data_IF_895689155392
#
_entry.id   IF_895689155392
#
_cell.length_a   1.000
_cell.length_b   1.000
_cell.length_c   1.000
_cell.angle_alpha   90.00
_cell.angle_beta   90.00
_cell.angle_gamma   90.00
#
_symmetry.space_group_name_H-M   'P 1'
#
loop_
_entity.id
_entity.type
_entity.pdbx_description
1 polymer ?
#
# COMPACT_ATOMS: atom_id res chain seq x y z
N UNK A 1 21.83 5.16 -25.74
CA UNK A 1 20.18 4.78 -26.39
C UNK A 1 19.78 3.98 -24.83
N UNK A 2 19.83 4.08 -23.90
CA UNK A 2 19.42 3.66 -22.82
C UNK A 2 19.35 4.91 -21.78
N UNK A 3 19.90 6.02 -21.73
CA UNK A 3 20.51 6.88 -20.82
C UNK A 3 19.05 7.53 -20.21
N UNK A 4 18.01 7.01 -20.51
CA UNK A 4 16.65 7.70 -20.31
C UNK A 4 15.98 6.37 -19.64
N UNK A 5 16.07 5.18 -19.04
CA UNK A 5 15.52 4.06 -18.86
C UNK A 5 16.68 3.75 -17.98
N UNK A 6 16.23 3.15 -16.62
CA UNK A 6 16.65 2.61 -15.21
C UNK A 6 15.58 1.51 -14.85
N UNK A 7 16.53 0.35 -14.72
CA UNK A 7 15.96 -1.10 -13.87
C UNK A 7 16.32 -0.92 -12.63
N UNK A 8 15.05 -1.64 -11.57
CA UNK A 8 15.85 -1.68 -9.99
C UNK A 8 14.92 -3.49 -10.01
N UNK A 9 16.01 -4.33 -9.27
CA UNK A 9 15.64 -5.01 -8.35
C UNK A 9 15.84 -4.85 -6.86
N UNK A 10 14.84 -5.66 -6.18
CA UNK A 10 15.38 -5.36 -4.46
C UNK A 10 14.21 -6.62 -3.92
N UNK A 11 14.85 -7.26 -2.87
CA UNK A 11 14.27 -8.37 -2.15
C UNK A 11 14.70 -8.18 -1.10
N UNK A 12 13.42 -8.73 0.13
CA UNK A 12 13.44 -8.53 1.41
C UNK A 12 12.68 -9.99 1.64
N UNK A 13 13.83 -10.70 3.40
CA UNK A 13 13.17 -11.62 3.95
C UNK A 13 13.59 -11.51 5.07
N UNK A 14 11.88 -11.65 5.91
CA UNK A 14 11.79 -11.78 7.10
C UNK A 14 11.14 -12.32 8.05
N UNK A 15 11.74 -12.86 9.28
CA UNK A 15 11.14 -13.95 10.21
C UNK A 15 10.46 -12.87 10.91
N UNK A 16 9.26 -12.98 11.70
CA UNK A 16 8.74 -12.46 12.79
C UNK A 16 7.95 -13.58 13.47
N UNK A 17 8.25 -13.57 14.68
CA UNK A 17 7.61 -14.29 15.69
C UNK A 17 6.58 -13.70 17.03
N UNK A 18 5.77 -14.03 17.57
CA UNK A 18 4.84 -13.33 18.43
C UNK A 18 4.88 -14.54 19.70
N UNK A 19 5.23 -14.50 20.71
CA UNK A 19 4.92 -15.52 22.13
C UNK A 19 4.81 -14.88 23.12
N UNK A 20 3.68 -15.29 23.57
CA UNK A 20 3.13 -14.88 24.91
C UNK A 20 3.23 -16.04 26.14
N UNK A 21 2.76 -15.58 27.38
CA UNK A 21 3.14 -15.88 28.45
C UNK A 21 1.67 -16.49 28.98
N UNK A 22 0.88 -17.28 28.12
CA UNK A 22 -0.26 -17.64 28.09
C UNK A 22 -0.69 -18.96 28.39
N UNK A 23 -1.68 -19.56 29.02
CA UNK A 23 -1.43 -21.19 28.52
C UNK A 23 -1.81 -21.20 26.94
N UNK A 24 -1.79 -22.26 26.60
CA UNK A 24 -2.18 -23.01 24.97
C UNK A 24 -1.86 -21.40 24.32
N UNK A 25 -0.95 -20.68 24.50
CA UNK A 25 -0.78 -19.09 22.84
C UNK A 25 0.20 -20.06 21.53
N UNK A 26 -0.74 -19.86 20.86
CA UNK A 26 -0.72 -20.39 19.28
C UNK A 26 0.68 -20.13 19.03
N UNK A 27 1.64 -19.00 19.39
CA UNK A 27 3.10 -18.60 18.96
C UNK A 27 3.18 -18.76 17.36
N UNK A 28 2.59 -17.94 16.92
CA UNK A 28 2.87 -17.93 15.39
C UNK A 28 4.09 -17.41 15.00
N UNK A 29 4.53 -18.02 13.77
CA UNK A 29 6.20 -17.35 13.36
C UNK A 29 5.25 -17.20 11.68
N UNK A 30 5.94 -15.93 10.83
CA UNK A 30 5.88 -15.42 9.63
C UNK A 30 6.79 -15.45 8.82
N UNK A 31 6.96 -16.07 8.16
CA UNK A 31 8.47 -15.97 7.16
C UNK A 31 7.68 -15.09 5.94
N UNK A 32 8.24 -14.20 5.59
CA UNK A 32 8.17 -13.48 4.33
C UNK A 32 9.09 -13.22 3.33
N UNK A 33 8.54 -13.00 2.32
CA UNK A 33 9.48 -12.88 1.27
C UNK A 33 8.99 -12.15 -0.29
N UNK A 34 9.67 -11.11 0.17
CA UNK A 34 9.05 -9.70 -0.72
C UNK A 34 10.27 -9.55 -2.24
N UNK A 35 9.60 -9.31 -3.36
CA UNK A 35 10.77 -9.43 -4.14
C UNK A 35 9.70 -8.02 -5.24
N UNK A 36 10.53 -6.78 -5.35
CA UNK A 36 10.05 -5.83 -6.43
C UNK A 36 11.04 -5.75 -7.55
N UNK A 37 10.37 -5.50 -8.57
CA UNK A 37 11.28 -5.24 -9.69
C UNK A 37 10.34 -3.98 -10.40
N UNK A 38 11.63 -2.66 -10.70
CA UNK A 38 11.12 -1.83 -11.25
C UNK A 38 11.26 -0.66 -12.35
N UNK A 39 10.92 -0.05 -13.14
CA UNK A 39 11.44 0.12 -14.43
C UNK A 39 11.01 1.36 -14.52
N UNK A 40 11.86 2.30 -14.82
CA UNK A 40 11.85 4.08 -14.52
C UNK A 40 12.31 4.70 -16.38
N UNK A 41 11.11 5.12 -17.01
CA UNK A 41 11.86 6.06 -17.96
C UNK A 41 11.87 7.37 -17.62
N UNK A 42 12.57 8.33 -18.29
CA UNK A 42 12.93 9.72 -18.13
C UNK A 42 13.45 10.83 -19.03
N UNK A 43 12.56 11.06 -19.93
CA UNK A 43 13.02 12.04 -20.64
C UNK A 43 12.69 14.11 -19.96
N UNK A 44 12.86 14.74 -20.84
CA UNK A 44 12.36 16.19 -20.43
C UNK A 44 10.80 16.13 -20.91
N UNK A 45 10.04 15.49 -21.37
CA UNK A 45 8.46 15.78 -21.98
C UNK A 45 7.74 14.53 -20.37
N UNK A 46 8.48 13.64 -20.28
CA UNK A 46 7.41 12.45 -19.78
C UNK A 46 8.71 11.62 -18.45
N UNK A 47 7.98 11.31 -17.25
CA UNK A 47 8.53 10.46 -16.37
C UNK A 47 7.57 9.41 -15.96
N UNK A 48 7.85 8.29 -16.48
CA UNK A 48 7.23 6.73 -16.42
C UNK A 48 7.60 5.66 -15.68
N UNK A 49 6.98 5.39 -14.41
CA UNK A 49 7.54 4.49 -13.38
C UNK A 49 6.90 3.34 -13.39
N UNK A 50 7.00 2.29 -13.46
CA UNK A 50 6.11 0.83 -13.13
C UNK A 50 7.04 0.01 -12.67
N UNK A 51 5.75 -0.65 -11.99
CA UNK A 51 6.96 -1.62 -10.75
C UNK A 51 5.44 -2.46 -10.59
N UNK A 52 6.23 -3.89 -10.06
CA UNK A 52 5.58 -5.40 -9.44
C UNK A 52 6.11 -5.56 -8.11
N UNK A 53 5.13 -5.70 -6.99
CA UNK A 53 5.84 -6.04 -5.92
C UNK A 53 5.28 -7.20 -5.48
N UNK A 54 5.98 -8.94 -5.86
CA UNK A 54 5.72 -10.26 -5.70
C UNK A 54 5.76 -10.70 -3.89
N UNK A 55 5.35 -10.48 -3.57
CA UNK A 55 4.91 -11.03 -1.79
C UNK A 55 4.49 -12.47 -1.69
N UNK A 56 5.18 -13.37 -0.70
CA UNK A 56 5.05 -14.46 -0.33
C UNK A 56 5.40 -14.97 0.85
N UNK A 57 4.25 -15.17 1.68
CA UNK A 57 4.43 -15.38 2.94
C UNK A 57 3.82 -16.72 3.53
N UNK A 58 4.68 -17.38 4.21
CA UNK A 58 4.53 -18.62 5.12
C UNK A 58 4.36 -18.14 6.54
N UNK A 59 2.75 -18.87 7.15
CA UNK A 59 2.91 -18.72 8.52
C UNK A 59 2.92 -20.00 9.40
N UNK A 60 3.10 -20.43 10.26
CA UNK A 60 2.99 -21.71 10.99
C UNK A 60 2.84 -21.43 12.35
N UNK A 61 2.14 -21.96 13.00
CA UNK A 61 2.09 -21.95 14.58
C UNK A 61 2.46 -23.15 15.22
N UNK A 62 3.11 -23.25 16.83
CA UNK A 62 3.61 -24.60 17.23
C UNK A 62 1.97 -24.83 17.46
N UNK A 63 0.64 -24.39 17.95
CA UNK A 63 -0.16 -25.14 18.58
C UNK A 63 -1.29 -24.35 17.74
N UNK A 64 -2.50 -25.31 17.82
CA UNK A 64 -3.76 -24.53 17.17
C UNK A 64 -3.54 -24.64 15.15
N UNK A 65 -4.54 -23.70 14.74
CA UNK A 65 -4.48 -23.24 13.42
C UNK A 65 -3.17 -22.50 13.23
N UNK A 66 -2.76 -21.79 11.96
CA UNK A 66 -2.19 -20.38 11.62
C UNK A 66 -3.27 -19.93 10.34
N UNK A 67 -3.03 -18.73 10.52
CA UNK A 67 -3.56 -17.94 9.25
C UNK A 67 -3.49 -17.99 7.53
N UNK A 68 -2.58 -19.04 7.94
CA UNK A 68 -2.41 -19.48 6.19
C UNK A 68 -1.15 -18.65 5.48
N UNK A 69 -1.10 -19.04 4.22
CA UNK A 69 -0.34 -19.05 3.20
C UNK A 69 -0.47 -17.93 2.04
N UNK A 70 -0.14 -17.12 1.93
CA UNK A 70 -0.27 -15.89 0.68
C UNK A 70 0.73 -15.55 0.06
N UNK A 71 -0.34 -15.46 -1.54
CA UNK A 71 0.82 -14.96 -2.29
C UNK A 71 0.50 -14.26 -3.18
N UNK A 72 0.73 -12.74 -3.53
CA UNK A 72 -0.12 -11.61 -4.28
C UNK A 72 0.93 -10.82 -5.17
N UNK A 73 0.88 -10.08 -6.31
CA UNK A 73 1.76 -9.58 -7.54
C UNK A 73 0.42 -8.25 -7.02
N UNK A 74 1.64 -7.08 -6.97
CA UNK A 74 0.93 -5.56 -6.17
C UNK A 74 1.71 -5.09 -7.30
N UNK A 75 0.95 -4.53 -8.37
CA UNK A 75 1.52 -3.25 -9.55
C UNK A 75 1.08 -2.32 -8.93
N UNK A 76 1.92 -1.19 -9.86
CA UNK A 76 2.36 -0.01 -9.50
C UNK A 76 2.26 0.57 -10.91
N UNK A 77 1.99 1.77 -11.24
CA UNK A 77 2.12 2.44 -12.22
C UNK A 77 2.01 4.08 -12.05
N UNK A 78 2.92 5.13 -12.70
CA UNK A 78 2.60 6.01 -12.33
C UNK A 78 3.53 6.80 -13.64
N UNK A 79 2.69 8.04 -13.90
CA UNK A 79 3.18 9.01 -14.99
C UNK A 79 3.21 10.46 -14.56
N UNK A 80 4.05 10.98 -15.33
CA UNK A 80 4.26 12.23 -15.20
C UNK A 80 4.58 13.18 -16.59
N UNK A 81 3.77 13.80 -17.12
CA UNK A 81 3.91 14.86 -18.32
C UNK A 81 3.57 15.93 -18.54
N UNK A 82 5.17 16.61 -18.55
CA UNK A 82 5.24 18.02 -18.85
C UNK A 82 4.89 18.47 -20.75
N UNK A 83 3.68 18.93 -20.63
CA UNK A 83 2.74 19.40 -21.69
C UNK A 83 3.21 20.40 -22.57
N UNK A 84 4.15 21.21 -22.07
CA UNK A 84 4.38 22.52 -22.38
C UNK A 84 5.84 22.90 -21.95
N UNK A 85 7.11 23.38 -23.18
CA UNK A 85 8.16 22.86 -22.88
C UNK A 85 8.76 24.57 -21.98
N UNK A 86 7.88 25.57 -22.08
CA UNK A 86 8.31 27.00 -21.41
C UNK A 86 7.42 26.92 -19.78
N UNK A 87 6.65 25.71 -19.64
CA UNK A 87 6.16 26.31 -18.65
C UNK A 87 5.98 25.14 -17.81
N UNK A 88 6.36 25.02 -16.27
CA UNK A 88 6.31 24.66 -15.29
C UNK A 88 4.82 23.44 -15.02
N UNK A 89 3.76 23.17 -15.68
CA UNK A 89 2.17 22.26 -15.71
C UNK A 89 3.24 20.77 -15.77
N UNK A 90 2.90 20.28 -14.84
CA UNK A 90 2.84 18.30 -14.91
C UNK A 90 1.66 18.08 -14.89
N UNK A 91 1.20 17.30 -15.67
CA UNK A 91 -0.16 15.83 -15.56
C UNK A 91 0.40 15.11 -14.57
N UNK A 92 -0.20 14.66 -13.74
CA UNK A 92 0.14 13.08 -13.24
C UNK A 92 -1.05 11.87 -12.80
N UNK A 93 -0.45 11.42 -12.87
CA UNK A 93 -1.35 9.95 -12.92
C UNK A 93 -0.96 8.99 -12.34
N UNK A 94 -1.38 8.29 -11.28
CA UNK A 94 -0.95 6.86 -10.94
C UNK A 94 -2.18 5.93 -10.34
N UNK A 95 -1.50 4.54 -10.63
CA UNK A 95 -2.42 3.55 -10.07
C UNK A 95 -1.60 2.78 -9.41
N UNK A 96 -2.00 1.83 -8.24
CA UNK A 96 -1.47 1.15 -7.22
C UNK A 96 -2.25 -0.03 -6.78
N UNK A 97 -2.02 -1.06 -6.76
CA UNK A 97 -2.62 -2.22 -5.66
C UNK A 97 -1.94 -2.30 -4.05
N UNK A 98 -2.45 -2.05 -3.51
CA UNK A 98 -1.94 -2.81 -2.30
C UNK A 98 -2.43 -3.63 -1.72
N UNK A 99 -1.71 -4.74 -0.92
CA UNK A 99 -1.58 -5.93 -0.39
C UNK A 99 -1.79 -5.78 0.85
N UNK A 100 -2.72 -5.66 2.52
CA UNK A 100 -1.85 -5.74 3.56
C UNK A 100 -2.28 -7.05 4.37
N UNK A 101 -1.49 -7.41 4.86
CA UNK A 101 -1.79 -8.98 5.99
C UNK A 101 -2.68 -8.16 7.08
N UNK A 102 -3.05 -9.12 8.01
CA UNK A 102 -3.29 -9.05 9.39
C UNK A 102 -2.28 -8.75 9.85
N UNK A 103 -2.02 -8.37 10.99
CA UNK A 103 -0.83 -8.04 11.91
C UNK A 103 -1.43 -9.27 12.92
N UNK A 104 -0.18 -9.69 13.25
CA UNK A 104 -0.17 -10.71 14.51
C UNK A 104 -1.47 -10.42 15.81
N UNK A 105 -1.82 -9.26 15.96
CA UNK A 105 -3.08 -8.44 17.02
C UNK A 105 -3.56 -8.70 16.26
N UNK A 106 -4.06 -8.64 15.20
CA UNK A 106 -5.18 -8.99 14.40
C UNK A 106 -5.55 -10.31 14.46
N UNK A 107 -4.96 -11.29 14.52
CA UNK A 107 -5.15 -12.35 14.06
C UNK A 107 -5.44 -13.60 15.49
N UNK A 108 -4.13 -13.21 16.30
CA UNK A 108 -4.16 -14.07 17.49
C UNK A 108 -4.13 -13.67 18.76
N UNK A 109 -3.91 -12.07 19.19
CA UNK A 109 -4.57 -11.73 20.44
C UNK A 109 -5.79 -12.28 20.78
N UNK A 110 -5.79 -12.63 22.05
CA UNK A 110 -6.79 -13.84 23.04
C UNK A 110 -8.14 -13.01 23.18
N UNK A 111 -8.18 -12.06 23.29
CA UNK A 111 -9.48 -11.20 23.40
C UNK A 111 -10.09 -11.20 22.37
N UNK A 112 -9.99 -10.78 21.04
CA UNK A 112 -10.16 -9.82 20.43
C UNK A 112 -9.87 -10.11 18.73
N UNK A 113 -9.05 -11.10 18.86
CA UNK A 113 -8.00 -11.85 17.76
C UNK A 113 -9.10 -12.73 16.91
N UNK A 114 -8.93 -12.91 15.32
CA UNK A 114 -9.24 -13.63 14.53
C UNK A 114 -8.63 -14.18 13.59
N UNK A 115 -8.61 -15.70 13.58
CA UNK A 115 -7.33 -16.05 12.93
C UNK A 115 -8.43 -16.27 11.19
N UNK A 116 -9.28 -15.95 11.07
CA UNK A 116 -10.00 -16.14 9.88
C UNK A 116 -10.24 -14.77 8.81
N UNK A 117 -9.19 -13.82 9.26
CA UNK A 117 -9.15 -12.82 8.44
C UNK A 117 -7.85 -13.11 7.29
N UNK A 118 -9.24 -12.52 6.02
CA UNK A 118 -8.90 -12.30 5.27
C UNK A 118 -7.50 -11.10 4.83
N UNK A 119 -6.58 -10.71 3.98
CA UNK A 119 -5.56 -9.79 3.82
C UNK A 119 -6.54 -8.37 3.31
N UNK A 120 -6.77 -7.58 3.74
CA UNK A 120 -6.97 -6.14 3.02
C UNK A 120 -6.29 -5.70 1.38
N UNK A 121 -7.17 -5.56 0.18
CA UNK A 121 -6.67 -5.15 -0.70
C UNK A 121 -6.99 -3.28 -1.00
N UNK A 122 -6.10 -3.26 -1.33
CA UNK A 122 -6.98 -1.28 -1.89
C UNK A 122 -6.29 -1.33 -3.12
N UNK A 123 -7.26 -0.62 -4.11
CA UNK A 123 -6.70 -0.57 -5.15
C UNK A 123 -7.29 1.49 -5.47
N UNK A 124 -5.92 2.28 -5.59
CA UNK A 124 -5.66 3.27 -5.46
C UNK A 124 -5.37 4.24 -6.72
N UNK A 125 -6.33 4.94 -7.58
CA UNK A 125 -6.04 5.69 -8.25
C UNK A 125 -6.46 7.22 -7.76
N UNK A 126 -5.13 8.23 -8.66
CA UNK A 126 -5.04 9.32 -8.38
C UNK A 126 -4.78 10.21 -9.97
N UNK A 127 -5.74 11.18 -10.24
CA UNK A 127 -5.13 11.88 -11.17
C UNK A 127 -4.80 13.69 -10.94
N UNK A 128 -3.95 14.26 -11.01
CA UNK A 128 -3.22 15.34 -10.66
C UNK A 128 -2.93 16.12 -11.74
N UNK A 129 -3.36 17.88 -11.39
CA UNK A 129 -2.05 19.03 -11.87
C UNK A 129 -0.85 19.67 -11.15
N UNK A 130 0.10 19.46 -11.22
CA UNK A 130 0.63 20.82 -10.64
C UNK A 130 1.37 21.85 -11.76
N UNK A 131 1.08 23.12 -11.05
CA UNK A 131 2.40 24.35 -11.80
C UNK A 131 2.75 25.01 -11.09
N UNK A 132 3.57 25.27 -11.34
CA UNK A 132 5.15 25.75 -10.85
C UNK A 132 5.39 26.76 -11.61
N UNK A 133 5.77 28.16 -10.81
CA UNK A 133 6.39 29.40 -11.32
C UNK A 133 7.10 29.94 -10.60
N UNK A 134 8.49 31.00 -11.22
CA UNK A 134 9.16 31.48 -10.67
C UNK A 134 8.48 33.12 -10.87
N UNK A 135 8.59 33.74 -10.20
CA UNK A 135 8.31 35.36 -10.25
C UNK A 135 8.84 36.22 -10.13
N UNK A 136 9.18 36.39 -8.85
CA UNK A 136 10.69 37.46 -9.02
C UNK A 136 11.26 37.40 -7.47
N UNK A 137 12.49 38.20 -7.34
CA UNK A 137 13.48 38.05 -6.49
C UNK A 137 13.05 38.17 -4.82
N UNK A 138 11.46 38.59 -4.41
CA UNK A 138 10.61 38.79 -3.34
C UNK A 138 10.01 37.65 -3.16
N UNK A 139 9.27 37.25 -4.23
CA UNK A 139 8.11 35.84 -4.37
C UNK A 139 9.33 34.71 -5.56
N UNK A 140 9.95 34.06 -5.24
CA UNK A 140 10.97 33.21 -5.98
C UNK A 140 10.18 32.03 -6.10
N UNK A 141 8.93 31.70 -5.86
CA UNK A 141 8.60 30.68 -6.52
C UNK A 141 6.84 30.20 -5.94
N UNK A 142 6.13 30.02 -6.71
CA UNK A 142 4.50 30.12 -6.70
C UNK A 142 4.83 28.27 -7.12
N UNK A 143 4.33 27.63 -5.96
CA UNK A 143 3.35 26.07 -6.93
C UNK A 143 2.23 26.02 -6.24
N UNK A 144 1.19 25.82 -7.29
CA UNK A 144 -0.15 25.17 -6.44
C UNK A 144 -0.23 23.70 -7.30
N UNK A 145 -0.95 22.52 -6.55
CA UNK A 145 -1.31 21.28 -6.84
C UNK A 145 -2.67 21.22 -6.47
N UNK A 146 -3.68 20.40 -7.64
CA UNK A 146 -4.65 19.70 -7.77
C UNK A 146 -4.87 18.75 -7.84
N UNK A 147 -4.84 16.93 -7.09
CA UNK A 147 -5.53 15.81 -7.11
C UNK A 147 -6.73 15.86 -6.74
N UNK A 148 -7.47 14.53 -7.75
CA UNK A 148 -8.64 14.21 -8.06
C UNK A 148 -8.29 12.44 -7.61
N UNK A 149 -8.42 11.49 -6.45
CA UNK A 149 -8.44 10.61 -5.74
C UNK A 149 -9.93 9.49 -6.10
N UNK A 150 -9.07 8.24 -6.16
CA UNK A 150 -10.52 7.28 -5.97
C UNK A 150 -9.71 6.11 -5.10
N UNK A 151 -10.14 5.91 -3.78
CA UNK A 151 -9.53 4.69 -3.36
C UNK A 151 -10.38 3.46 -3.31
N UNK A 152 -10.51 2.24 -3.55
CA UNK A 152 -11.46 1.20 -3.42
C UNK A 152 -10.67 -0.37 -2.73
N UNK A 153 -11.09 -0.19 -1.19
CA UNK A 153 -10.51 -1.02 -0.17
C UNK A 153 -11.91 -1.93 -0.12
N UNK A 154 -10.90 -3.57 -0.30
CA UNK A 154 -11.72 -4.39 -0.16
C UNK A 154 -11.12 -5.41 1.23
N UNK A 155 -11.98 -6.34 1.66
CA UNK A 155 -11.55 -6.97 3.56
C UNK A 155 -11.18 -6.05 4.22
N UNK A 156 -11.40 -5.13 3.98
CA UNK A 156 -10.98 -3.56 5.65
C UNK A 156 -11.06 -4.37 6.79
N UNK A 157 -10.21 -4.61 7.59
CA UNK A 157 -9.96 -4.85 8.80
C UNK A 157 -10.03 -3.71 10.04
N UNK A 158 -11.60 -3.73 10.51
CA UNK A 158 -11.46 -3.19 11.67
C UNK A 158 -12.15 -4.11 13.04
N UNK A 159 -11.93 -3.64 13.69
CA UNK A 159 -12.41 -4.27 15.47
C UNK A 159 -14.18 -3.75 15.49
N UNK A 160 -14.48 -4.19 15.91
CA UNK A 160 -15.83 -4.16 16.29
C UNK A 160 -16.50 -4.52 17.42
N UNK A 161 -17.77 -4.20 18.32
CA UNK A 161 -18.05 -4.50 19.59
C UNK A 161 -18.55 -5.88 18.77
N UNK A 162 -18.69 -6.62 19.70
CA UNK A 162 -19.48 -8.35 19.83
C UNK A 162 -20.95 -7.62 20.52
N UNK A 163 -21.64 -8.62 20.69
CA UNK A 163 -22.87 -8.67 21.83
C UNK A 163 -22.47 -8.38 23.13
N UNK A 164 -21.44 -8.67 23.80
CA UNK A 164 -21.39 -7.60 24.77
C UNK A 164 -20.42 -6.69 24.35
N UNK A 165 -20.83 -5.57 24.71
CA UNK A 165 -19.91 -4.09 24.27
C UNK A 165 -18.96 -3.85 25.09
N UNK A 166 -18.33 -5.00 26.21
CA UNK A 166 -17.31 -4.69 26.36
C UNK A 166 -15.93 -5.90 26.01
N UNK A 167 -16.91 -6.32 24.92
CA UNK A 167 -15.45 -7.16 24.12
C UNK A 167 -15.75 -6.72 22.54
N UNK A 168 -14.89 -7.37 22.14
CA UNK A 168 -14.21 -6.56 20.77
C UNK A 168 -13.94 -7.99 19.90
N UNK A 169 -13.76 -7.72 18.42
CA UNK A 169 -13.89 -8.76 17.61
C UNK A 169 -13.24 -8.22 16.64
N UNK A 170 -11.99 -8.14 15.50
CA UNK A 170 -11.82 -8.38 14.60
C UNK A 170 -12.17 -8.78 13.27
N UNK A 171 -12.79 -8.43 12.33
CA UNK A 171 -13.75 -9.08 11.20
C UNK A 171 -13.08 -8.07 9.84
N UNK A 172 -13.62 -8.88 8.53
CA UNK A 172 -13.22 -7.70 7.55
C UNK A 172 -14.28 -7.00 7.32
N UNK A 173 -14.54 -6.19 7.23
CA UNK A 173 -15.91 -5.57 6.49
C UNK A 173 -15.77 -4.84 5.40
N UNK A 174 -16.46 -5.64 4.28
CA UNK A 174 -16.93 -5.27 3.02
C UNK A 174 -16.08 -4.60 2.31
N UNK A 175 -16.93 -3.55 1.66
CA UNK A 175 -15.89 -2.54 0.61
C UNK A 175 -16.23 -1.03 1.24
N UNK A 176 -15.24 -0.75 1.08
CA UNK A 176 -14.80 1.01 1.27
C UNK A 176 -14.57 1.80 -0.01
N UNK A 177 -15.01 2.76 -0.03
CA UNK A 177 -14.98 3.49 -1.38
C UNK A 177 -14.81 5.24 -1.18
N UNK A 178 -13.61 5.31 -1.43
CA UNK A 178 -13.31 6.76 -0.93
C UNK A 178 -12.81 7.61 -2.16
N UNK A 179 -13.43 8.57 -2.36
CA UNK A 179 -13.04 9.94 -3.02
C UNK A 179 -13.19 10.85 -2.45
N UNK A 180 -12.03 11.70 -3.23
CA UNK A 180 -11.55 13.25 -2.56
C UNK A 180 -10.80 14.09 -4.07
N UNK A 181 -10.69 15.36 -3.30
CA UNK A 181 -10.11 16.64 -4.48
C UNK A 181 -9.38 16.80 -3.48
N UNK A 182 -8.25 17.01 -3.74
CA UNK A 182 -6.91 17.86 -2.68
C UNK A 182 -6.52 19.07 -3.66
N UNK A 183 -6.05 20.13 -2.67
CA UNK A 183 -5.58 21.45 -3.35
C UNK A 183 -4.88 21.96 -2.30
N UNK A 184 -3.51 22.24 -2.76
CA UNK A 184 -2.23 22.74 -1.97
C UNK A 184 -2.06 24.12 -2.81
#
# INVERSE_FOLDING_TARGET
>A
MLDNLSFSLSTDGSINTMNANLNNFVSPTRYSWLTAFAGKYMNNWVTLSASALATVINEKAKSGGSAGNHRKLSPNVSASIKPFENEELRLRFFYKDIFRLPSFNDLYYSQTGNINLKPENAIQYNIGITYSKEINDFIPYISATVDAYHNKVTDKIIAVPTKNLFTWSMLNLGKVDIKGIDAT
#
